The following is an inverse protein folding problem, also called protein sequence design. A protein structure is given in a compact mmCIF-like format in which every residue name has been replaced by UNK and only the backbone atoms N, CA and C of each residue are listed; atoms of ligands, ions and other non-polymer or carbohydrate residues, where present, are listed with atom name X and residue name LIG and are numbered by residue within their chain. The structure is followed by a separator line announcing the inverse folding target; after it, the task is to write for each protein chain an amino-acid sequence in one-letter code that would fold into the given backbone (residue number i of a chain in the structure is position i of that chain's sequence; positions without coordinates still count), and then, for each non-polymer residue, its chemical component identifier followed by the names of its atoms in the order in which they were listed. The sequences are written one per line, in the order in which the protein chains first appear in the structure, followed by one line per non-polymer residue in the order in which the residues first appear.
data_IF_087602982576
#
_entry.id   IF_087602982576
#
_cell.length_a   1.000
_cell.length_b   1.000
_cell.length_c   1.000
_cell.angle_alpha   90.00
_cell.angle_beta   90.00
_cell.angle_gamma   90.00
#
_symmetry.space_group_name_H-M   'P 1'
#
loop_
_entity.id
_entity.type
_entity.pdbx_description
1 polymer ?
#
# COMPACT_ATOMS: atom_id res chain seq x y z
N UNK A 1 13.08 -18.80 -7.66
CA UNK A 1 12.38 -19.23 -6.50
C UNK A 1 13.38 -18.54 -5.06
N UNK A 2 12.95 -18.44 -4.04
CA UNK A 2 13.58 -17.95 -2.79
C UNK A 2 14.02 -18.93 -1.84
N UNK A 3 14.65 -18.44 -1.38
CA UNK A 3 15.56 -19.23 -0.33
C UNK A 3 15.54 -18.01 1.19
N UNK A 4 15.23 -18.43 1.91
CA UNK A 4 14.86 -17.27 3.60
C UNK A 4 15.78 -17.99 4.84
N UNK A 5 15.67 -17.39 5.60
CA UNK A 5 16.32 -17.53 7.32
C UNK A 5 15.37 -16.85 7.96
N UNK A 6 14.52 -17.69 8.58
CA UNK A 6 13.62 -17.48 10.07
C UNK A 6 14.23 -17.40 11.33
N UNK A 7 14.26 -16.24 12.00
CA UNK A 7 14.33 -16.58 13.78
C UNK A 7 12.91 -16.82 14.06
N UNK A 8 12.79 -18.03 15.03
CA UNK A 8 11.57 -18.43 15.20
C UNK A 8 11.51 -17.80 17.02
N UNK A 9 10.41 -18.20 17.46
CA UNK A 9 9.90 -17.40 18.90
C UNK A 9 10.93 -17.93 19.99
N UNK A 10 11.83 -19.55 19.95
CA UNK A 10 12.85 -19.68 20.95
C UNK A 10 14.14 -19.30 19.90
N UNK A 11 14.84 -18.44 19.16
CA UNK A 11 15.67 -17.65 18.65
C UNK A 11 16.23 -19.25 17.82
N UNK A 12 15.91 -19.93 17.75
CA UNK A 12 16.12 -21.09 16.92
C UNK A 12 16.33 -20.37 15.17
N UNK A 13 17.27 -21.23 14.33
CA UNK A 13 16.75 -20.60 12.77
C UNK A 13 16.17 -21.58 12.00
N UNK A 14 15.43 -21.18 11.43
CA UNK A 14 15.10 -22.25 9.97
C UNK A 14 15.27 -21.72 8.75
N UNK A 15 15.51 -22.78 8.08
CA UNK A 15 16.18 -22.46 6.66
C UNK A 15 14.82 -23.13 5.52
N UNK A 16 14.48 -21.88 4.82
CA UNK A 16 13.48 -22.57 4.09
C UNK A 16 13.55 -22.16 2.22
N UNK A 17 12.67 -22.56 1.52
CA UNK A 17 12.55 -22.22 0.11
C UNK A 17 11.14 -21.96 -0.53
N UNK A 18 11.00 -21.05 -1.24
CA UNK A 18 9.51 -20.70 -1.84
C UNK A 18 9.53 -19.92 -2.88
N UNK A 19 8.25 -20.61 -3.88
CA UNK A 19 8.35 -19.53 -5.23
C UNK A 19 7.69 -18.41 -4.75
N UNK A 20 6.63 -17.97 -3.95
CA UNK A 20 6.13 -17.57 -3.55
C UNK A 20 6.49 -16.81 -1.78
N UNK A 21 7.11 -16.12 -1.40
CA UNK A 21 7.78 -16.08 -0.70
C UNK A 21 6.61 -15.55 1.16
N UNK A 22 5.73 -14.37 0.83
CA UNK A 22 4.86 -13.86 1.16
C UNK A 22 4.14 -14.87 1.65
N UNK A 23 3.33 -15.37 0.96
CA UNK A 23 2.66 -16.64 1.01
C UNK A 23 3.03 -17.75 2.01
N UNK A 24 4.38 -18.14 1.72
CA UNK A 24 5.18 -18.98 3.09
C UNK A 24 5.34 -18.57 4.39
N UNK A 25 5.81 -17.46 4.19
CA UNK A 25 5.29 -16.40 5.82
C UNK A 25 4.48 -16.29 6.27
N UNK A 26 3.70 -16.43 5.90
CA UNK A 26 2.15 -16.26 6.00
C UNK A 26 1.89 -17.61 7.03
N UNK A 27 2.11 -18.77 6.41
CA UNK A 27 1.86 -20.31 6.66
C UNK A 27 2.45 -20.51 8.06
N UNK A 28 3.72 -19.94 7.85
CA UNK A 28 4.95 -20.19 8.69
C UNK A 28 4.18 -19.17 10.15
N UNK A 29 3.60 -18.27 10.20
CA UNK A 29 3.06 -17.53 11.05
C UNK A 29 1.48 -18.05 11.69
N UNK A 30 1.10 -18.89 10.90
CA UNK A 30 -0.31 -19.67 11.17
C UNK A 30 -1.58 -18.54 10.69
N UNK A 31 -1.63 -17.77 9.90
CA UNK A 31 -2.50 -16.68 9.12
C UNK A 31 -2.79 -17.90 8.06
N UNK A 32 -2.13 -18.50 7.81
CA UNK A 32 -3.40 -19.86 5.98
C UNK A 32 -2.40 -20.39 6.71
N UNK A 33 -3.49 -21.88 6.10
CA UNK A 33 -2.60 -23.29 5.84
C UNK A 33 -1.75 -23.58 5.51
N UNK A 34 -0.62 -24.72 6.18
CA UNK A 34 0.52 -24.62 5.43
C UNK A 34 1.96 -24.81 5.47
N UNK A 35 1.96 -24.14 6.78
CA UNK A 35 3.15 -23.89 7.72
C UNK A 35 3.30 -25.53 8.00
N UNK A 36 5.36 -25.26 7.90
CA UNK A 36 6.18 -26.56 8.15
C UNK A 36 5.57 -26.33 9.77
N UNK A 37 5.29 -28.01 9.99
CA UNK A 37 5.51 -28.68 11.55
C UNK A 37 6.15 -27.57 12.81
N UNK A 38 7.62 -27.61 12.21
CA UNK A 38 8.47 -26.86 13.26
C UNK A 38 8.04 -25.35 13.47
N UNK A 39 8.12 -24.35 12.34
CA UNK A 39 8.04 -23.13 13.23
C UNK A 39 6.87 -23.05 13.40
N UNK A 40 5.69 -23.48 12.94
CA UNK A 40 4.20 -23.63 13.90
C UNK A 40 4.05 -24.08 15.28
N UNK A 41 5.44 -24.94 15.72
CA UNK A 41 4.90 -25.11 17.26
C UNK A 41 5.87 -24.11 17.99
N UNK A 42 6.71 -23.22 17.51
CA UNK A 42 8.66 -22.52 17.94
C UNK A 42 7.19 -21.08 17.49
N UNK A 43 6.74 -20.51 16.96
CA UNK A 43 6.38 -19.50 16.52
C UNK A 43 7.56 -18.69 15.63
N UNK A 44 7.32 -17.82 14.36
CA UNK A 44 8.47 -17.37 13.84
C UNK A 44 8.48 -16.22 14.28
N UNK A 45 9.67 -15.24 14.41
CA UNK A 45 9.51 -14.16 15.12
C UNK A 45 10.26 -12.92 14.21
N UNK A 46 11.01 -13.40 13.31
CA UNK A 46 11.35 -12.41 11.90
C UNK A 46 12.16 -13.43 10.69
N UNK A 47 12.01 -12.65 9.55
CA UNK A 47 13.17 -13.28 8.53
C UNK A 47 14.36 -12.22 8.51
N UNK A 48 15.07 -13.61 8.53
CA UNK A 48 16.64 -12.61 9.14
C UNK A 48 17.21 -12.84 7.55
N UNK A 49 16.69 -13.31 6.25
CA UNK A 49 17.78 -13.25 5.57
C UNK A 49 17.19 -13.57 4.29
N UNK A 50 17.43 -13.48 2.84
CA UNK A 50 16.37 -13.56 1.90
C UNK A 50 17.58 -13.48 0.46
N UNK A 51 17.07 -14.76 -0.47
CA UNK A 51 17.92 -14.86 -1.87
C UNK A 51 16.46 -15.24 -2.68
N UNK A 52 17.04 -14.85 -4.36
CA UNK A 52 16.71 -15.06 -5.04
C UNK A 52 17.33 -16.11 -5.71
N UNK A 53 16.80 -17.03 -6.94
CA UNK A 53 17.82 -17.72 -7.09
C UNK A 53 16.97 -18.00 -8.60
N UNK A 54 17.75 -18.31 -9.92
CA UNK A 54 17.06 -18.34 -11.25
C UNK A 54 15.65 -19.30 -11.47
N UNK A 55 16.39 -20.57 -10.47
CA UNK A 55 15.84 -21.74 -11.16
C UNK A 55 15.69 -22.42 -9.16
N UNK A 56 14.79 -23.46 -9.37
CA UNK A 56 14.44 -24.09 -8.25
C UNK A 56 15.45 -25.22 -8.28
N UNK A 57 16.47 -25.49 -8.85
CA UNK A 57 18.03 -26.67 -8.59
C UNK A 57 18.82 -25.68 -7.93
N UNK A 58 19.24 -24.51 -8.16
CA UNK A 58 20.04 -23.56 -7.33
C UNK A 58 19.54 -23.51 -5.89
N UNK A 59 18.06 -22.88 -5.43
CA UNK A 59 17.39 -23.00 -4.73
C UNK A 59 17.48 -24.45 -3.54
N UNK A 60 17.59 -25.48 -4.01
CA UNK A 60 17.12 -26.72 -3.37
C UNK A 60 19.15 -26.59 -2.53
N UNK A 61 19.98 -26.33 -3.57
CA UNK A 61 21.03 -27.20 -3.21
C UNK A 61 21.70 -26.05 -2.26
N UNK A 62 21.45 -24.26 -2.29
CA UNK A 62 21.66 -23.40 -1.73
C UNK A 62 20.80 -23.56 -0.15
N UNK A 63 19.78 -24.15 -0.36
CA UNK A 63 19.17 -24.64 1.03
C UNK A 63 19.47 -25.52 2.05
N UNK A 64 20.03 -26.77 1.33
CA UNK A 64 20.81 -27.84 1.54
C UNK A 64 22.00 -27.51 2.07
N UNK A 65 22.65 -26.52 2.02
CA UNK A 65 24.30 -26.16 1.87
C UNK A 65 24.09 -25.26 3.20
N UNK A 66 22.82 -23.93 3.07
CA UNK A 66 22.47 -23.41 4.57
C UNK A 66 22.35 -24.41 5.93
N UNK A 67 21.80 -25.42 5.16
CA UNK A 67 20.61 -26.15 7.00
C UNK A 67 22.48 -26.97 7.23
N UNK A 68 23.35 -27.34 6.94
CA UNK A 68 24.82 -27.73 7.19
C UNK A 68 25.68 -26.41 7.98
N UNK A 69 25.59 -25.78 7.48
CA UNK A 69 26.54 -24.29 8.41
C UNK A 69 26.27 -24.45 9.97
N UNK A 70 26.78 -24.50 10.62
CA UNK A 70 26.80 -23.73 12.12
C UNK A 70 26.14 -23.10 12.56
N UNK A 71 25.20 -23.01 13.54
CA UNK A 71 24.63 -21.72 14.09
C UNK A 71 25.48 -20.23 13.99
N UNK A 72 26.36 -20.13 14.68
CA UNK A 72 27.42 -19.40 13.95
C UNK A 72 27.82 -18.70 13.06
N UNK A 73 27.94 -19.72 11.80
CA UNK A 73 28.05 -19.50 10.68
C UNK A 73 26.75 -18.93 9.67
N UNK A 74 25.75 -19.34 10.33
CA UNK A 74 24.11 -18.75 9.73
C UNK A 74 23.82 -17.19 10.54
N UNK A 75 24.57 -17.01 11.70
CA UNK A 75 24.61 -15.82 12.25
C UNK A 75 25.40 -14.73 11.04
N UNK A 76 26.60 -15.21 11.21
CA UNK A 76 27.73 -14.22 10.41
C UNK A 76 27.10 -14.09 9.11
N UNK A 77 26.31 -15.03 8.28
CA UNK A 77 25.73 -14.77 7.03
C UNK A 77 24.59 -14.02 7.05
N UNK A 78 23.72 -14.09 7.89
CA UNK A 78 22.54 -12.83 8.37
C UNK A 78 23.37 -11.37 8.46
N UNK A 79 24.64 -11.39 9.03
CA UNK A 79 25.09 -10.15 8.73
C UNK A 79 25.86 -9.15 7.71
N UNK A 80 25.95 -10.44 6.77
CA UNK A 80 26.71 -10.30 5.55
C UNK A 80 25.78 -11.10 4.31
N UNK A 81 25.03 -11.16 4.06
CA UNK A 81 23.88 -11.97 3.13
C UNK A 81 24.86 -11.92 1.33
N UNK A 82 25.49 -11.04 1.39
CA UNK A 82 26.12 -10.70 -0.39
C UNK A 82 27.33 -11.85 -0.16
N UNK A 83 27.83 -12.24 1.34
CA UNK A 83 29.29 -13.47 1.23
C UNK A 83 28.60 -14.77 0.57
N UNK A 84 27.15 -14.77 0.52
CA UNK A 84 27.07 -16.41 0.58
C UNK A 84 27.91 -17.39 -0.27
N UNK A 85 27.93 -17.21 -1.45
CA UNK A 85 29.04 -17.73 -2.47
C UNK A 85 30.60 -17.59 -2.09
N UNK A 86 30.91 -16.48 -1.85
CA UNK A 86 32.23 -16.01 -1.85
C UNK A 86 33.08 -16.63 -0.09
N UNK A 87 32.24 -16.72 0.87
CA UNK A 87 32.66 -16.66 1.99
C UNK A 87 32.44 -18.33 2.81
N UNK A 88 30.95 -18.28 2.71
CA UNK A 88 30.01 -19.33 3.31
C UNK A 88 29.98 -20.55 2.12
N UNK A 89 29.92 -20.56 1.35
CA UNK A 89 29.28 -21.25 0.06
C UNK A 89 29.78 -21.56 -1.07
N UNK A 90 31.38 -21.28 -0.82
CA UNK A 90 32.15 -21.45 -2.33
C UNK A 90 31.86 -22.33 -3.28
N UNK A 91 31.16 -23.67 -3.08
CA UNK A 91 30.70 -24.62 -3.80
C UNK A 91 29.63 -24.23 -4.85
N UNK A 92 29.44 -23.06 -4.32
CA UNK A 92 27.90 -22.88 -5.34
C UNK A 92 27.84 -21.39 -6.25
N UNK A 93 29.50 -21.12 -6.30
CA UNK A 93 29.50 -19.47 -7.42
C UNK A 93 29.34 -19.72 -8.43
N UNK A 94 29.34 -21.24 -8.94
CA UNK A 94 28.60 -21.57 -10.27
C UNK A 94 26.98 -20.62 -10.66
N UNK A 95 26.35 -20.67 -9.79
CA UNK A 95 25.10 -20.71 -9.84
C UNK A 95 24.82 -18.72 -9.36
N UNK A 96 23.65 -18.52 -10.44
CA UNK A 96 23.22 -16.99 -9.55
C UNK A 96 22.71 -16.76 -8.57
N UNK A 97 22.22 -15.84 -7.68
CA UNK A 97 21.72 -15.64 -7.05
C UNK A 97 21.64 -13.78 -6.33
N UNK A 98 20.75 -13.37 -6.00
CA UNK A 98 20.85 -11.73 -5.73
C UNK A 98 20.37 -11.83 -4.18
N UNK A 99 21.24 -10.98 -3.41
CA UNK A 99 20.90 -10.59 -2.03
C UNK A 99 19.26 -10.39 -2.28
N UNK A 100 18.18 -10.62 -1.84
CA UNK A 100 16.93 -10.26 -1.95
C UNK A 100 16.76 -8.86 -0.50
N UNK A 101 16.28 -7.84 -1.04
CA UNK A 101 16.16 -6.77 0.05
C UNK A 101 15.16 -7.51 1.06
N UNK A 102 15.51 -7.13 2.26
CA UNK A 102 14.59 -7.48 3.62
C UNK A 102 13.27 -6.87 3.31
N UNK A 103 13.90 -5.27 2.74
CA UNK A 103 12.46 -4.35 1.89
C UNK A 103 12.08 -4.98 0.79
N UNK A 104 12.54 -5.81 -0.09
CA UNK A 104 11.65 -6.41 -1.13
C UNK A 104 10.27 -7.22 -0.67
N UNK A 105 10.93 -7.72 0.72
CA UNK A 105 9.64 -8.43 1.68
C UNK A 105 9.27 -6.91 3.28
N UNK A 106 9.55 -6.35 2.86
CA UNK A 106 9.18 -5.17 3.77
C UNK A 106 8.83 -4.22 3.31
N UNK A 107 7.24 -4.37 2.44
CA UNK A 107 6.09 -4.18 3.67
C UNK A 107 5.31 -4.95 3.84
N UNK A 108 5.05 -5.57 4.68
CA UNK A 108 3.57 -5.72 5.34
C UNK A 108 3.02 -5.12 4.98
N UNK A 109 2.39 -5.07 3.79
CA UNK A 109 0.95 -4.42 3.03
C UNK A 109 -0.40 -5.46 3.35
N UNK A 110 0.22 -5.93 5.17
CA UNK A 110 -0.58 -6.79 5.79
C UNK A 110 -1.35 -5.19 6.59
N UNK A 111 -2.11 -4.28 5.95
CA UNK A 111 -2.83 -3.02 6.44
C UNK A 111 -3.86 -3.16 7.47
N UNK A 112 -3.85 -4.84 7.76
CA UNK A 112 -5.08 -4.98 8.54
C UNK A 112 -4.42 -4.46 10.33
N UNK A 113 -3.62 -4.24 10.82
CA UNK A 113 -3.30 -3.21 11.74
C UNK A 113 -2.76 -1.65 11.63
N UNK A 114 -2.70 -1.43 10.47
CA UNK A 114 -2.46 -0.30 9.46
C UNK A 114 -3.69 1.00 9.97
N UNK A 115 -3.77 1.92 10.71
CA UNK A 115 -5.01 2.72 10.25
C UNK A 115 -5.05 3.67 8.82
N UNK A 116 -5.83 4.04 8.33
CA UNK A 116 -5.55 4.12 7.01
C UNK A 116 -6.92 5.39 6.51
N UNK A 117 -5.89 6.64 5.65
CA UNK A 117 -6.95 7.74 5.27
C UNK A 117 -6.59 8.21 4.08
N UNK A 118 -7.66 9.38 3.71
CA UNK A 118 -7.54 9.88 2.52
C UNK A 118 -7.44 11.49 2.84
N UNK A 119 -6.50 12.08 1.46
CA UNK A 119 -6.61 13.74 1.80
C UNK A 119 -7.82 14.05 0.77
N UNK A 120 -8.70 14.89 0.95
CA UNK A 120 -9.47 15.76 0.67
C UNK A 120 -8.85 17.00 -0.47
N UNK A 121 -9.00 17.14 -1.34
CA UNK A 121 -8.51 18.23 -2.21
C UNK A 121 -7.21 18.20 -2.55
N UNK A 122 -6.32 17.37 -2.38
CA UNK A 122 -4.57 17.94 -2.54
C UNK A 122 -4.56 17.81 -4.20
N UNK A 123 -5.34 17.86 -4.71
CA UNK A 123 -5.39 17.66 -6.33
C UNK A 123 -6.22 18.63 -6.82
N UNK A 124 -5.98 19.81 -7.78
CA UNK A 124 -6.95 21.47 -7.70
C UNK A 124 -7.52 20.85 -8.55
N UNK A 125 -9.36 21.01 -8.41
CA UNK A 125 -10.08 20.77 -9.48
C UNK A 125 -10.93 19.37 -9.24
N UNK A 126 -10.41 18.17 -8.46
CA UNK A 126 -10.70 16.98 -8.81
C UNK A 126 -12.06 16.84 -7.45
N UNK A 127 -12.19 17.64 -6.24
CA UNK A 127 -13.49 17.58 -5.27
C UNK A 127 -14.82 18.59 -6.53
N UNK A 128 -14.40 19.10 -7.53
CA UNK A 128 -15.45 19.51 -8.37
C UNK A 128 -16.15 18.36 -9.33
N UNK A 129 -15.09 17.57 -9.88
CA UNK A 129 -15.47 16.73 -10.48
C UNK A 129 -16.04 15.63 -9.75
N UNK A 130 -15.17 15.23 -8.71
CA UNK A 130 -16.22 14.28 -7.85
C UNK A 130 -17.36 14.42 -6.81
N UNK A 131 -18.17 15.72 -7.39
CA UNK A 131 -18.80 16.27 -7.09
C UNK A 131 -19.16 16.88 -5.39
N UNK A 132 -17.89 16.68 -4.80
CA UNK A 132 -17.81 16.66 -2.93
C UNK A 132 -17.55 18.36 -2.81
N UNK A 133 -17.03 18.91 -3.77
CA UNK A 133 -16.55 20.34 -3.27
C UNK A 133 -17.61 21.14 -2.61
N UNK A 134 -19.08 21.01 -2.45
CA UNK A 134 -20.24 21.85 -1.56
C UNK A 134 -19.86 21.17 -0.27
N UNK A 135 -19.84 20.52 -0.30
CA UNK A 135 -19.32 19.54 1.55
C UNK A 135 -18.28 20.40 2.22
N UNK A 136 -17.24 21.34 1.24
CA UNK A 136 -15.89 21.43 1.78
C UNK A 136 -16.74 23.37 1.95
N UNK A 137 -17.53 23.74 1.46
CA UNK A 137 -17.72 25.70 1.00
C UNK A 137 -17.87 26.13 2.30
N UNK A 138 -17.72 25.87 3.54
CA UNK A 138 -17.64 26.57 4.50
C UNK A 138 -16.41 25.98 5.86
N UNK A 139 -15.65 25.35 5.11
CA UNK A 139 -14.52 24.77 6.19
C UNK A 139 -13.07 25.98 5.48
N UNK A 140 -12.18 26.34 6.87
CA UNK A 140 -11.40 27.30 6.91
C UNK A 140 -10.21 26.45 6.53
N UNK A 141 -9.34 26.97 5.01
CA UNK A 141 -8.23 26.41 4.77
C UNK A 141 -7.26 27.67 4.59
N UNK A 142 -5.98 27.14 4.90
CA UNK A 142 -4.55 28.11 5.27
C UNK A 142 -4.52 28.57 4.05
N UNK A 143 -4.60 27.86 2.86
CA UNK A 143 -4.46 28.86 1.74
C UNK A 143 -5.10 28.41 0.59
N UNK A 144 -5.15 28.82 -0.58
CA UNK A 144 -6.00 28.43 -1.64
C UNK A 144 -5.45 26.98 -2.09
N UNK A 145 -4.82 26.49 -2.25
CA UNK A 145 -4.11 25.07 -2.65
C UNK A 145 -3.64 24.14 -1.30
N UNK A 146 -4.45 25.02 -0.16
CA UNK A 146 -4.56 23.26 1.09
C UNK A 146 -5.44 22.26 0.42
N UNK A 147 -4.82 21.29 1.16
CA UNK A 147 -6.02 20.11 0.99
C UNK A 147 -7.04 21.01 1.94
N UNK A 148 -8.19 20.24 2.16
CA UNK A 148 -9.28 20.82 3.02
C UNK A 148 -9.41 19.50 4.41
N UNK A 149 -9.44 18.42 4.30
CA UNK A 149 -9.34 17.50 5.73
C UNK A 149 -8.84 16.38 5.47
N UNK A 150 -8.72 15.83 6.13
CA UNK A 150 -8.27 14.07 6.17
C UNK A 150 -9.48 13.11 6.83
N UNK A 151 -9.88 12.45 5.94
CA UNK A 151 -10.75 11.12 6.65
C UNK A 151 -10.49 9.50 6.56
N UNK A 152 -10.93 9.06 7.49
CA UNK A 152 -10.91 7.73 7.75
C UNK A 152 -11.28 7.07 7.06
N UNK A 153 -10.60 5.87 6.45
CA UNK A 153 -11.51 5.35 5.43
C UNK A 153 -11.00 3.76 6.43
N UNK A 154 -10.23 3.07 6.90
CA UNK A 154 -9.94 2.07 8.25
C UNK A 154 -9.37 2.61 9.64
N UNK A 155 -10.27 2.20 10.46
CA UNK A 155 -9.56 2.14 11.88
C UNK A 155 -9.61 1.01 12.75
N UNK A 156 -8.30 0.14 12.79
CA UNK A 156 -7.82 -1.10 12.99
C UNK A 156 -8.45 -1.55 14.96
N UNK A 157 -9.72 -2.49 14.82
CA UNK A 157 -9.63 -2.29 16.05
C UNK A 157 -10.77 -1.15 16.73
N UNK A 158 -11.89 -0.52 15.93
CA UNK A 158 -12.34 0.73 15.81
C UNK A 158 -13.21 0.53 17.24
N UNK A 159 -13.33 1.71 18.03
CA UNK A 159 -14.46 1.60 19.18
C UNK A 159 -14.53 3.29 19.54
N UNK A 160 -15.64 3.09 20.09
CA UNK A 160 -15.94 4.77 20.34
C UNK A 160 -14.79 5.95 20.83
N UNK A 161 -14.86 7.23 20.04
CA UNK A 161 -16.34 7.46 19.62
C UNK A 161 -16.08 7.22 17.57
N UNK A 162 -15.28 6.10 17.45
CA UNK A 162 -15.26 5.86 16.03
C UNK A 162 -16.09 5.25 15.58
N UNK A 163 -17.02 5.28 14.71
CA UNK A 163 -17.97 4.65 14.11
C UNK A 163 -17.69 2.83 13.93
N UNK A 164 -18.37 2.09 13.70
CA UNK A 164 -17.80 0.70 14.20
C UNK A 164 -17.62 0.47 12.40
N UNK A 165 -18.51 0.78 11.49
CA UNK A 165 -18.28 0.46 9.87
C UNK A 165 -16.67 0.61 10.00
N UNK A 166 -15.91 1.35 10.40
CA UNK A 166 -14.42 1.80 10.55
C UNK A 166 -13.44 0.48 10.56
N UNK A 167 -13.80 -0.16 11.50
CA UNK A 167 -13.70 -1.37 11.85
C UNK A 167 -13.62 -2.45 10.75
N UNK A 168 -14.20 -2.49 9.66
CA UNK A 168 -14.16 -3.40 8.45
C UNK A 168 -13.24 -3.41 7.59
N UNK A 169 -12.05 -4.07 7.70
CA UNK A 169 -10.77 -3.55 6.57
C UNK A 169 -11.10 -4.00 5.08
N UNK A 170 -10.91 -2.51 4.21
CA UNK A 170 -11.47 -2.42 3.20
C UNK A 170 -10.81 -2.52 2.01
N UNK A 171 -9.57 -2.93 2.39
CA UNK A 171 -8.71 -3.02 1.16
C UNK A 171 -8.63 -4.43 0.31
N UNK A 172 -8.74 -4.63 -0.84
CA UNK A 172 -7.97 -5.76 -1.79
C UNK A 172 -7.78 -5.32 -2.68
N UNK A 173 -6.15 -5.59 -3.50
CA UNK A 173 -5.49 -5.65 -4.42
C UNK A 173 -6.39 -5.70 -5.89
N UNK A 174 -7.20 -6.91 -5.55
CA UNK A 174 -7.59 -7.63 -6.83
C UNK A 174 -9.21 -7.30 -7.02
N UNK A 175 -9.93 -7.03 -6.11
CA UNK A 175 -11.31 -6.98 -5.94
C UNK A 175 -11.51 -5.92 -5.78
N UNK A 176 -12.95 -5.08 -6.27
CA UNK A 176 -13.60 -4.44 -5.86
C UNK A 176 -15.65 -4.79 -5.48
N UNK A 177 -15.75 -4.89 -4.14
CA UNK A 177 -17.11 -5.32 -4.20
C UNK A 177 -18.27 -4.65 -4.31
N UNK A 178 -19.24 -4.74 -5.58
CA UNK A 178 -20.00 -3.47 -5.90
C UNK A 178 -20.78 -3.14 -5.04
N UNK A 179 -21.31 -2.47 -4.21
CA UNK A 179 -22.70 -2.36 -3.04
C UNK A 179 -23.64 -2.63 -3.89
N UNK A 180 -24.89 -3.18 -3.82
CA UNK A 180 -26.25 -3.29 -5.14
C UNK A 180 -27.05 -2.27 -4.99
N UNK A 181 -27.24 -1.63 -3.50
CA UNK A 181 -28.05 -0.32 -3.89
C UNK A 181 -27.77 0.70 -4.12
N UNK A 182 -25.85 0.77 -4.68
CA UNK A 182 -25.13 2.17 -5.07
C UNK A 182 -25.39 2.18 -6.91
N UNK A 183 -25.30 3.42 -6.97
CA UNK A 183 -24.98 3.49 -8.82
C UNK A 183 -23.95 4.79 -8.43
N UNK A 184 -23.11 5.06 -9.72
CA UNK A 184 -21.74 5.76 -10.19
C UNK A 184 -20.55 5.77 -9.57
N UNK A 185 -20.54 4.22 -9.26
CA UNK A 185 -18.76 3.81 -8.52
C UNK A 185 -17.78 4.35 -9.32
N UNK A 186 -16.98 5.02 -8.73
CA UNK A 186 -15.92 5.47 -9.55
C UNK A 186 -14.46 5.20 -8.67
N UNK A 187 -13.50 5.14 -9.78
CA UNK A 187 -11.70 4.83 -9.46
C UNK A 187 -11.60 6.21 -9.07
N UNK A 188 -10.77 6.21 -8.00
CA UNK A 188 -9.76 7.38 -7.14
C UNK A 188 -9.07 7.11 -7.71
N UNK A 189 -8.12 7.38 -8.15
CA UNK A 189 -6.49 6.80 -8.51
C UNK A 189 -5.52 7.99 -7.59
N UNK A 190 -4.99 6.93 -6.43
CA UNK A 190 -3.97 8.10 -6.11
C UNK A 190 -3.08 7.22 -5.39
N UNK A 191 -1.69 7.92 -5.32
CA UNK A 191 -0.52 7.31 -4.38
C UNK A 191 -1.06 7.32 -3.08
N UNK A 192 -0.42 6.88 -2.48
CA UNK A 192 -0.74 6.25 -0.67
C UNK A 192 0.88 5.89 -0.63
N UNK A 193 1.04 7.19 0.66
CA UNK A 193 2.58 6.40 1.01
C UNK A 193 2.09 5.75 2.98
N UNK A 194 2.89 5.04 2.97
CA UNK A 194 2.76 4.51 4.41
C UNK A 194 4.29 4.88 5.32
N UNK A 195 3.50 5.30 6.32
CA UNK A 195 4.00 6.17 7.38
C UNK A 195 4.32 5.09 8.46
N UNK A 196 5.72 5.15 9.48
CA UNK A 196 5.59 5.16 10.74
C UNK A 196 5.35 5.73 11.75
N UNK A 197 4.31 5.82 12.55
CA UNK A 197 3.81 6.75 13.36
C UNK A 197 4.77 6.88 14.89
N UNK A 198 4.94 7.76 15.41
CA UNK A 198 5.37 7.98 16.37
C UNK A 198 4.60 8.98 17.84
N UNK A 199 3.73 8.43 18.93
CA UNK A 199 3.34 8.90 19.66
C UNK A 199 3.97 9.54 20.84
N UNK A 200 3.63 10.77 21.33
CA UNK A 200 3.52 11.23 22.62
C UNK A 200 2.47 11.03 23.28
N UNK A 201 2.23 10.78 24.67
CA UNK A 201 0.83 10.83 25.21
C UNK A 201 -0.30 10.27 24.46
N UNK A 202 -1.08 11.65 24.05
CA UNK A 202 -2.45 11.50 23.24
C UNK A 202 -2.28 11.86 21.80
N UNK A 203 -0.61 12.48 21.30
CA UNK A 203 -0.38 13.14 20.32
C UNK A 203 0.55 12.71 19.60
N UNK A 204 -0.21 12.64 17.74
CA UNK A 204 1.32 12.01 17.38
C UNK A 204 2.11 13.41 16.94
N UNK A 205 3.18 12.48 17.61
CA UNK A 205 4.21 13.61 17.56
C UNK A 205 5.12 13.48 15.94
N UNK A 206 4.96 12.59 15.44
CA UNK A 206 6.16 11.92 14.29
C UNK A 206 5.88 11.01 13.48
N UNK A 207 5.41 11.68 12.04
CA UNK A 207 5.36 10.91 10.64
C UNK A 207 6.64 10.45 10.08
N UNK A 208 6.71 9.03 10.04
CA UNK A 208 8.06 8.63 9.21
C UNK A 208 7.96 7.77 7.59
N UNK A 209 7.78 8.36 6.81
CA UNK A 209 7.19 7.82 5.20
C UNK A 209 8.47 6.95 5.47
N UNK A 210 8.16 5.34 5.05
CA UNK A 210 9.11 4.15 4.57
C UNK A 210 8.51 3.57 3.01
N UNK A 211 7.50 4.22 2.82
CA UNK A 211 7.09 3.27 1.24
C UNK A 211 5.96 4.18 0.86
N UNK A 212 5.50 3.83 -0.82
CA UNK A 212 4.50 4.27 -1.46
C UNK A 212 3.89 3.48 -2.38
N UNK A 213 2.89 3.17 -2.73
CA UNK A 213 1.99 2.25 -3.63
C UNK A 213 1.14 2.83 -4.98
N UNK A 214 -0.18 2.22 -5.74
CA UNK A 214 -0.87 2.67 -6.33
C UNK A 214 -1.82 2.01 -5.34
N UNK A 215 -3.27 3.35 -5.39
CA UNK A 215 -4.06 2.93 -3.98
C UNK A 215 -5.35 3.53 -4.87
N UNK A 216 -6.04 3.22 -4.19
CA UNK A 216 -7.80 3.42 -5.26
C UNK A 216 -8.62 3.85 -4.46
N UNK A 217 -8.77 4.76 -3.95
CA UNK A 217 -9.85 5.53 -2.78
C UNK A 217 -11.32 5.17 -3.30
N UNK A 218 -11.66 4.08 -4.08
CA UNK A 218 -13.10 3.69 -4.73
C UNK A 218 -14.08 4.80 -3.87
N UNK A 219 -15.47 4.96 -4.54
CA UNK A 219 -16.16 5.60 -3.86
C UNK A 219 -17.26 5.32 -4.46
N UNK A 220 -18.62 5.58 -4.01
CA UNK A 220 -19.87 5.45 -3.70
C UNK A 220 -20.57 7.10 -3.69
N UNK A 221 -21.28 6.82 -4.49
CA UNK A 221 -22.60 8.05 -4.16
C UNK A 221 -23.55 7.92 -3.40
N UNK A 222 -23.30 8.24 -2.03
CA UNK A 222 -23.86 8.01 -1.30
C UNK A 222 -24.96 9.24 -0.84
N UNK A 223 -26.06 9.84 -1.02
CA UNK A 223 -27.00 11.02 -1.01
C UNK A 223 -27.20 11.14 0.29
N UNK A 224 -27.09 12.60 0.90
CA UNK A 224 -26.95 13.13 2.39
C UNK A 224 -26.16 12.37 3.26
N UNK A 225 -24.84 11.68 2.87
CA UNK A 225 -23.98 11.53 3.46
C UNK A 225 -23.23 12.70 4.49
N UNK A 226 -23.29 12.97 5.83
CA UNK A 226 -22.74 13.42 6.44
C UNK A 226 -21.50 13.68 6.60
N UNK A 227 -20.22 12.36 6.30
CA UNK A 227 -19.00 12.32 6.71
C UNK A 227 -18.46 11.49 5.41
N UNK A 228 -17.61 12.09 4.76
CA UNK A 228 -16.80 11.33 3.77
C UNK A 228 -16.63 9.70 4.01
N UNK A 229 -16.29 9.25 4.99
CA UNK A 229 -15.87 7.80 5.58
C UNK A 229 -16.92 7.08 4.97
N UNK A 230 -18.45 7.96 4.95
CA UNK A 230 -19.33 7.01 4.60
C UNK A 230 -19.57 6.71 2.92
N UNK A 231 -18.66 7.50 2.35
CA UNK A 231 -18.89 7.22 0.83
C UNK A 231 -17.44 5.85 0.36
N UNK A 232 -16.63 6.15 1.45
CA UNK A 232 -14.76 5.86 1.28
C UNK A 232 -15.11 3.98 1.57
N UNK A 233 -15.56 4.10 2.83
CA UNK A 233 -15.77 2.65 3.51
C UNK A 233 -17.08 1.95 3.29
N UNK A 234 -17.40 1.16 2.21
CA UNK A 234 -18.81 0.55 2.73
C UNK A 234 -18.62 -0.46 2.79
N UNK A 235 -17.86 -1.62 3.39
CA UNK A 235 -17.11 -2.79 3.57
C UNK A 235 -16.27 -3.20 3.09
N UNK A 236 -15.55 -4.80 3.16
CA UNK A 236 -14.85 -5.59 2.53
C UNK A 236 -14.43 -5.20 1.05
N UNK A 237 -13.29 -4.69 0.44
CA UNK A 237 -13.23 -4.46 -0.95
C UNK A 237 -13.98 -3.57 -1.29
N UNK A 238 -13.56 -2.33 -0.54
CA UNK A 238 -14.04 -1.16 -0.98
C UNK A 238 -12.97 -0.40 -1.79
N UNK A 239 -11.60 -0.70 -0.99
CA UNK A 239 -10.67 -0.05 -1.50
C UNK A 239 -9.34 -0.75 -2.19
N UNK A 240 -8.58 -0.48 -2.85
CA UNK A 240 -7.57 -1.36 -3.11
C UNK A 240 -6.14 -0.25 -2.88
N UNK A 241 -5.24 -1.02 -2.08
CA UNK A 241 -3.72 -0.47 -2.30
C UNK A 241 -2.57 -1.60 -2.65
N UNK A 242 -1.62 -1.45 -3.67
CA UNK A 242 -1.26 -2.17 -5.08
C UNK A 242 -0.48 -3.29 -3.70
N UNK A 243 -0.23 -4.57 -3.64
CA UNK A 243 0.43 -5.57 -3.46
C UNK A 243 1.74 -5.31 -3.11
N UNK A 244 2.20 -4.43 -3.86
CA UNK A 244 3.55 -4.09 -4.33
C UNK A 244 3.96 -2.39 -3.92
N UNK A 245 4.52 -2.38 -2.65
CA UNK A 245 4.42 -0.91 -2.57
C UNK A 245 6.45 -0.86 -2.52
N UNK A 246 6.58 0.09 -2.99
CA UNK A 246 8.09 0.89 -3.04
C UNK A 246 8.49 1.62 -1.94
N UNK A 247 9.27 0.96 -1.89
CA UNK A 247 10.42 1.66 -0.42
C UNK A 247 10.47 2.89 -0.28
N UNK A 248 10.55 3.67 0.18
CA UNK A 248 10.82 4.98 0.86
C UNK A 248 12.35 5.32 2.08
N UNK A 249 13.44 5.90 1.16
CA UNK A 249 14.51 6.19 2.27
C UNK A 249 14.68 7.58 2.41
N UNK A 250 13.50 8.39 2.16
CA UNK A 250 13.03 10.11 2.30
C UNK A 250 12.01 10.37 1.92
N UNK A 251 11.35 11.19 1.91
CA UNK A 251 9.91 12.07 1.49
C UNK A 251 10.16 13.45 1.41
N UNK A 252 11.20 13.91 0.52
CA UNK A 252 11.13 15.27 -0.02
C UNK A 252 11.75 15.45 -1.73
N UNK A 253 12.67 16.27 -2.12
CA UNK A 253 12.85 16.67 -2.90
C UNK A 253 14.00 15.89 -3.75
N UNK A 254 14.33 14.67 -2.90
CA UNK A 254 15.50 13.90 -3.59
C UNK A 254 14.83 12.02 -3.40
N UNK A 255 14.00 12.53 -2.93
CA UNK A 255 13.01 11.06 -2.92
C UNK A 255 12.81 10.40 -4.20
N UNK A 256 12.87 8.81 -4.32
CA UNK A 256 12.80 8.29 -5.42
C UNK A 256 10.94 8.69 -5.96
N UNK A 257 9.98 8.81 -5.40
CA UNK A 257 8.85 9.39 -5.33
C UNK A 257 8.76 10.51 -6.45
N UNK A 258 9.96 11.13 -6.64
CA UNK A 258 9.75 12.57 -7.75
C UNK A 258 9.92 12.17 -8.96
N UNK A 259 10.04 10.67 -9.50
CA UNK A 259 10.35 10.35 -10.58
C UNK A 259 9.18 9.43 -11.36
N UNK A 260 7.97 9.60 -9.68
CA UNK A 260 6.99 8.49 -10.24
C UNK A 260 5.69 9.69 -10.76
N UNK A 261 5.34 8.46 -11.81
CA UNK A 261 4.13 9.53 -12.05
C UNK A 261 2.45 8.41 -11.60
N UNK A 262 1.69 8.57 -11.72
CA UNK A 262 0.46 8.13 -11.42
C UNK A 262 -0.54 7.82 -12.92
N UNK A 263 -1.20 6.71 -13.25
CA UNK A 263 -1.58 6.69 -14.56
C UNK A 263 -3.37 5.91 -13.81
N UNK A 264 -4.60 5.72 -14.48
CA UNK A 264 -5.53 5.07 -14.22
C UNK A 264 -6.28 4.39 -15.45
N UNK A 265 -6.75 3.45 -15.93
CA UNK A 265 -7.52 2.88 -16.74
C UNK A 265 -8.78 2.16 -15.81
N UNK A 266 -9.81 2.24 -17.11
CA UNK A 266 -10.82 1.14 -16.63
C UNK A 266 -10.54 0.39 -18.03
N UNK A 267 -10.63 -1.20 -17.51
CA UNK A 267 -10.40 -2.04 -18.78
C UNK A 267 -11.82 -2.49 -18.95
N UNK A 268 -12.89 -2.61 -20.16
CA UNK A 268 -14.00 -2.90 -20.08
C UNK A 268 -14.18 -3.59 -21.47
N UNK A 269 -14.71 -4.84 -21.36
CA UNK A 269 -15.06 -5.80 -22.81
C UNK A 269 -13.53 -5.54 -23.30
N UNK A 270 -12.01 -5.93 -22.86
CA UNK A 270 -11.16 -6.08 -23.34
C UNK A 270 -10.52 -4.75 -24.11
N UNK A 271 -11.21 -3.81 -23.75
CA UNK A 271 -10.18 -1.98 -24.27
C UNK A 271 -10.05 -1.51 -23.23
N UNK A 272 -8.68 -0.71 -23.15
CA UNK A 272 -8.22 0.06 -22.26
C UNK A 272 -8.95 1.63 -22.59
N UNK A 273 -9.20 2.37 -21.58
CA UNK A 273 -9.57 3.73 -21.06
C UNK A 273 -8.72 4.66 -20.18
N UNK A 274 -8.44 5.32 -20.99
CA UNK A 274 -7.75 6.45 -19.33
C UNK A 274 -8.99 7.37 -18.73
N UNK A 275 -8.45 7.10 -17.21
CA UNK A 275 -9.18 6.94 -16.58
C UNK A 275 -9.32 8.06 -15.96
N UNK A 276 -8.18 8.58 -15.28
CA UNK A 276 -7.26 9.75 -14.33
C UNK A 276 -6.31 10.37 -15.07
N UNK A 277 -6.26 11.72 -15.23
CA UNK A 277 -5.14 12.35 -15.70
C UNK A 277 -3.95 11.92 -15.64
N UNK A 278 -3.46 11.67 -16.04
CA UNK A 278 -1.64 10.80 -16.11
C UNK A 278 -0.80 11.51 -15.29
N UNK A 279 -0.30 11.74 -14.04
CA UNK A 279 0.21 13.31 -13.41
C UNK A 279 1.48 12.79 -12.46
N UNK A 280 2.48 13.56 -12.19
CA UNK A 280 3.42 13.53 -11.51
C UNK A 280 3.29 13.75 -10.44
N UNK A 281 3.80 12.90 -9.29
CA UNK A 281 3.56 12.67 -8.00
C UNK A 281 3.69 13.91 -7.12
N UNK A 282 5.28 14.53 -7.81
CA UNK A 282 5.22 15.34 -7.29
C UNK A 282 4.41 16.99 -7.21
N UNK A 283 3.91 16.69 -8.21
CA UNK A 283 2.67 18.22 -8.66
C UNK A 283 1.75 17.84 -8.18
N UNK A 284 1.39 17.10 -7.15
CA UNK A 284 0.37 17.49 -5.85
C UNK A 284 0.48 18.57 -4.94
N UNK A 285 -0.20 19.40 -4.93
CA UNK A 285 -0.39 21.02 -4.28
C UNK A 285 0.25 20.84 -3.24
N UNK A 286 0.26 19.96 -2.00
CA UNK A 286 0.63 19.36 -0.96
C UNK A 286 1.83 18.11 -0.69
N UNK A 287 3.18 18.32 -0.87
CA UNK A 287 3.93 16.98 -0.74
C UNK A 287 5.10 17.38 0.08
N UNK A 288 5.81 16.17 0.57
CA UNK A 288 6.71 16.21 1.52
C UNK A 288 6.91 16.81 2.80
N UNK A 289 7.18 17.75 3.27
CA UNK A 289 7.21 18.24 4.64
C UNK A 289 6.20 19.39 4.29
N UNK A 290 5.62 19.73 3.57
CA UNK A 290 4.61 20.55 3.26
C UNK A 290 3.31 19.96 3.61
N UNK A 291 2.82 18.48 3.50
CA UNK A 291 2.13 18.06 3.68
C UNK A 291 2.20 17.43 4.88
N UNK A 292 3.77 16.32 5.68
CA UNK A 292 3.97 16.18 6.66
C UNK A 292 3.28 17.00 7.54
N UNK A 293 3.77 18.25 8.09
CA UNK A 293 3.41 18.90 8.58
C UNK A 293 1.94 19.86 9.00
N UNK A 294 1.20 19.58 7.61
CA UNK A 294 -0.19 19.91 7.35
C UNK A 294 -0.87 18.54 7.59
N UNK A 295 -0.46 17.41 7.63
CA UNK A 295 -1.05 15.85 8.27
C UNK A 295 -0.98 15.99 9.55
N UNK A 296 -0.09 16.58 10.09
CA UNK A 296 0.42 16.59 11.63
C UNK A 296 -0.37 17.43 12.52
N UNK A 297 -0.83 18.43 11.73
CA UNK A 297 -1.84 19.00 12.21
C UNK A 297 -3.30 18.39 12.04
N UNK A 298 -3.59 18.22 11.28
CA UNK A 298 -4.88 17.43 11.40
C UNK A 298 -5.16 15.83 11.93
N UNK A 299 -4.41 15.03 12.02
CA UNK A 299 -4.30 14.41 13.36
C UNK A 299 -4.64 14.73 14.67
N UNK A 300 -3.87 15.73 14.82
CA UNK A 300 -3.73 16.36 16.20
C UNK A 300 -5.15 16.89 16.35
N UNK A 301 -5.43 18.26 15.19
CA UNK A 301 -6.24 19.13 15.84
C UNK A 301 -7.21 19.31 14.94
N UNK A 302 -7.80 18.14 13.80
CA UNK A 302 -8.96 18.01 13.14
C UNK A 302 -10.24 17.84 13.55
N UNK A 303 -11.25 19.02 13.88
CA UNK A 303 -12.39 19.13 14.79
C UNK A 303 -13.42 17.94 13.73
N UNK A 304 -14.22 17.39 14.57
CA UNK A 304 -15.84 17.00 14.01
C UNK A 304 -16.56 18.12 13.64
N UNK A 305 -16.45 18.21 12.00
CA UNK A 305 -17.07 19.36 11.51
C UNK A 305 -17.32 19.08 9.86
N UNK A 306 -18.23 19.54 9.49
CA UNK A 306 -19.49 19.20 8.78
C UNK A 306 -18.79 17.52 8.28
N UNK A 307 -17.99 17.00 6.43
CA UNK A 307 -17.64 16.54 6.21
C UNK A 307 -16.49 16.10 6.99
N UNK A 308 -15.74 16.35 7.81
CA UNK A 308 -14.37 15.80 8.53
C UNK A 308 -14.67 15.02 10.07
N UNK A 309 -14.01 14.08 9.84
CA UNK A 309 -14.10 13.62 11.66
C UNK A 309 -12.83 13.85 12.59
N UNK A 310 -12.90 14.04 13.63
CA UNK A 310 -12.25 13.80 14.93
C UNK A 310 -10.46 12.77 15.04
N UNK A 311 -9.90 13.44 14.25
CA UNK A 311 -9.13 11.98 13.92
C UNK A 311 -8.35 11.70 14.79
N UNK A 312 -7.92 12.65 15.61
CA UNK A 312 -7.28 12.49 16.78
C UNK A 312 -7.65 11.35 18.31
N UNK A 313 -9.30 11.99 18.52
CA UNK A 313 -10.18 10.77 19.31
C UNK A 313 -9.81 9.62 18.92
N UNK A 314 -10.51 9.22 17.37
CA UNK A 314 -10.07 7.71 17.09
C UNK A 314 -8.95 6.95 16.93
N UNK A 315 -7.97 7.74 16.56
CA UNK A 315 -6.48 7.48 17.11
C UNK A 315 -6.34 6.92 18.30
N UNK A 316 -6.77 7.39 19.37
CA UNK A 316 -6.35 7.50 20.35
C UNK A 316 -7.24 5.83 21.07
N UNK A 317 -8.00 5.90 20.64
CA UNK A 317 -9.26 5.16 20.88
C UNK A 317 -9.11 3.88 20.44
N UNK A 318 -8.35 3.89 19.03
CA UNK A 318 -7.45 2.25 18.69
C UNK A 318 -6.08 2.15 18.98
N UNK A 319 -5.93 2.73 20.21
CA UNK A 319 -4.44 2.54 20.57
C UNK A 319 -3.36 3.17 20.21
N UNK A 320 -3.70 4.06 19.39
CA UNK A 320 -2.47 4.69 19.06
C UNK A 320 -1.27 3.48 17.49
N UNK A 321 -2.00 3.51 16.78
CA UNK A 321 -1.32 2.53 15.71
C UNK A 321 -0.02 3.38 15.07
N UNK A 322 1.06 2.39 15.79
CA UNK A 322 2.24 2.47 15.20
C UNK A 322 2.41 2.61 13.10
N UNK A 323 1.39 1.92 12.21
CA UNK A 323 1.87 2.46 10.99
C UNK A 323 0.14 3.54 10.72
N UNK A 324 0.30 4.32 10.14
CA UNK A 324 -0.44 4.81 9.53
C UNK A 324 -0.62 4.81 7.34
N UNK A 325 -1.17 4.75 6.84
CA UNK A 325 -1.39 4.65 5.76
C UNK A 325 -2.55 5.84 5.08
N UNK A 326 -1.70 6.69 4.24
CA UNK A 326 -2.57 7.91 4.15
C UNK A 326 -2.56 7.57 2.47
N UNK A 327 -3.56 7.89 1.77
CA UNK A 327 -3.84 8.56 0.32
C UNK A 327 -3.81 9.43 0.31
N UNK A 328 -2.83 10.47 -0.45
CA UNK A 328 -2.14 11.79 -0.56
C UNK A 328 -3.13 12.63 -1.45
N UNK A 329 -4.12 12.13 -2.04
CA UNK A 329 -5.31 12.86 -2.76
C UNK A 329 -5.34 12.14 -4.39
N UNK A 330 -6.81 12.14 -4.82
CA UNK A 330 -7.16 11.73 -6.09
C UNK A 330 -6.80 12.38 -7.03
N UNK A 331 -6.23 12.14 -8.51
CA UNK A 331 -6.16 12.81 -9.72
C UNK A 331 -7.02 13.34 -10.33
N UNK A 332 -7.36 14.53 -11.26
CA UNK A 332 -8.36 14.53 -11.54
C UNK A 332 -8.95 13.70 -12.94
N UNK A 333 -9.82 13.16 -13.06
CA UNK A 333 -10.43 12.27 -14.46
C UNK A 333 -10.21 13.29 -15.45
N UNK A 334 -10.17 11.57 -16.87
CA UNK A 334 -10.39 12.09 -18.23
C UNK A 334 -11.74 12.58 -18.33
N UNK A 335 -12.09 12.88 -19.54
CA UNK A 335 -13.63 13.55 -20.31
C UNK A 335 -14.24 11.49 -20.12
N UNK A 336 -13.32 10.88 -20.35
CA UNK A 336 -13.82 9.76 -20.15
C UNK A 336 -14.41 8.66 -18.64
N UNK A 337 -13.34 9.64 -17.95
CA UNK A 337 -13.31 8.82 -16.27
C UNK A 337 -14.51 9.75 -15.53
N UNK A 338 -14.59 10.66 -15.88
CA UNK A 338 -15.82 11.96 -15.69
C UNK A 338 -16.74 11.43 -15.37
N UNK A 339 -17.75 10.46 -16.91
CA UNK A 339 -18.93 10.54 -17.10
C UNK A 339 -18.63 8.65 -16.98
N UNK A 340 -17.87 8.05 -17.54
CA UNK A 340 -18.44 6.78 -17.00
C UNK A 340 -18.12 5.64 -15.80
N UNK A 341 -19.26 5.62 -15.04
CA UNK A 341 -19.10 4.46 -14.30
C UNK A 341 -18.43 3.32 -14.18
N UNK A 342 -18.10 2.54 -12.82
CA UNK A 342 -17.55 1.04 -12.80
C UNK A 342 -18.40 0.48 -12.98
N UNK A 343 -19.16 -0.31 -13.38
CA UNK A 343 -20.00 -1.87 -13.41
C UNK A 343 -19.26 -3.32 -13.32
N UNK A 344 -20.12 -4.22 -13.16
CA UNK A 344 -19.44 -5.79 -13.21
C UNK A 344 -18.54 -6.32 -14.44
N UNK A 345 -18.05 -6.61 -13.78
CA UNK A 345 -16.55 -7.06 -14.72
C UNK A 345 -15.91 -6.40 -15.52
N UNK A 346 -16.03 -5.09 -15.30
CA UNK A 346 -14.92 -4.44 -15.48
C UNK A 346 -13.97 -4.11 -14.42
N UNK A 347 -12.80 -4.08 -15.01
CA UNK A 347 -11.04 -3.68 -14.18
C UNK A 347 -10.66 -2.17 -14.50
N UNK A 348 -10.51 -2.27 -12.80
CA UNK A 348 -10.03 -1.01 -11.94
C UNK A 348 -8.62 -0.49 -12.13
N UNK A 349 -7.97 -0.03 -13.35
CA UNK A 349 -6.36 -0.43 -12.53
C UNK A 349 -5.83 1.11 -12.46
N UNK A 350 -5.23 1.06 -11.43
CA UNK A 350 -4.06 2.05 -11.16
C UNK A 350 -2.29 1.74 -11.33
N UNK A 351 -1.93 2.54 -11.84
CA UNK A 351 -0.12 2.51 -12.12
C UNK A 351 0.47 3.43 -11.56
N UNK A 352 1.26 3.12 -10.52
CA UNK A 352 2.36 4.24 -10.66
C UNK A 352 3.69 3.68 -11.47
N UNK A 353 4.46 4.40 -11.85
CA UNK A 353 5.21 4.34 -12.46
C UNK A 353 6.50 5.02 -12.97
N UNK A 354 7.64 4.77 -12.59
CA UNK A 354 9.20 5.67 -12.80
C UNK A 354 9.02 6.48 -14.66
N UNK A 355 8.71 7.71 -14.41
CA UNK A 355 8.72 8.92 -15.56
C UNK A 355 9.82 8.59 -16.46
N UNK A 356 11.06 8.11 -15.75
CA UNK A 356 12.58 7.81 -16.48
C UNK A 356 13.07 7.06 -17.43
N UNK A 357 12.17 6.12 -16.90
CA UNK A 357 12.33 4.31 -17.60
C UNK A 357 10.96 3.88 -18.50
N UNK A 358 9.53 4.63 -17.94
CA UNK A 358 8.56 4.37 -19.39
C UNK A 358 7.37 5.69 -19.39
N UNK A 359 7.13 5.89 -20.24
CA UNK A 359 6.06 6.84 -21.35
C UNK A 359 5.11 6.03 -20.37
N UNK A 360 4.16 6.63 -20.98
CA UNK A 360 2.65 7.29 -20.50
C UNK A 360 1.83 5.73 -21.88
N UNK A 361 1.95 5.72 -22.76
CA UNK A 361 2.08 5.38 -24.08
C UNK A 361 2.50 3.97 -23.96
N UNK A 362 3.34 3.38 -23.34
CA UNK A 362 4.03 2.39 -23.20
C UNK A 362 3.39 1.69 -21.47
N UNK A 363 2.68 2.61 -20.54
CA UNK A 363 1.64 1.71 -19.43
C UNK A 363 0.77 1.84 -20.37
N UNK A 364 -0.24 2.41 -21.13
CA UNK A 364 -1.28 2.14 -21.43
C UNK A 364 -1.27 0.81 -22.31
N UNK A 365 -0.02 0.66 -22.87
CA UNK A 365 0.06 -1.03 -23.98
C UNK A 365 0.32 -1.86 -22.42
N UNK A 366 0.74 -1.27 -21.70
CA UNK A 366 1.36 -2.68 -20.50
C UNK A 366 -0.28 -3.01 -19.95
N UNK A 367 -0.92 -2.36 -19.68
CA UNK A 367 -2.04 -2.78 -19.36
C UNK A 367 -3.13 -3.42 -20.38
N UNK A 368 -2.83 -3.05 -21.54
CA UNK A 368 -3.61 -4.29 -22.20
C UNK A 368 -3.14 -5.26 -22.83
N UNK A 369 -1.77 -5.40 -22.69
CA UNK A 369 -1.06 -6.83 -22.96
C UNK A 369 -0.83 -7.68 -21.42
N UNK A 370 -1.18 -7.18 -20.22
CA UNK A 370 -1.23 -7.54 -18.93
C UNK A 370 -0.04 -7.86 -18.57
N UNK A 371 0.72 -6.80 -18.56
CA UNK A 371 2.81 -6.99 -18.49
C UNK A 371 3.27 -5.99 -17.29
N UNK A 372 2.34 -5.53 -16.79
CA UNK A 372 2.37 -4.72 -15.49
C UNK A 372 3.37 -5.22 -14.29
N UNK A 373 3.59 -6.15 -13.98
CA UNK A 373 4.21 -6.79 -13.35
C UNK A 373 5.93 -6.56 -13.05
N UNK A 374 6.03 -5.85 -12.89
CA UNK A 374 7.85 -5.21 -13.24
C UNK A 374 7.96 -4.50 -11.53
N UNK A 375 9.73 -4.94 -11.11
CA UNK A 375 10.13 -4.33 -10.31
C UNK A 375 9.75 -2.99 -9.44
N UNK A 376 9.42 -2.23 -10.67
CA UNK A 376 9.52 -0.78 -10.02
C UNK A 376 8.16 -0.19 -10.47
N UNK A 377 7.49 -0.83 -11.06
CA UNK A 377 5.89 -0.26 -10.96
C UNK A 377 5.40 -0.95 -9.99
N UNK A 378 4.74 -0.31 -9.00
CA UNK A 378 3.59 -0.08 -7.82
C UNK A 378 2.07 -0.21 -8.78
N UNK A 379 0.84 -1.38 -8.93
CA UNK A 379 0.22 -0.87 -9.55
C UNK A 379 -1.07 -1.88 -8.72
N UNK A 380 -2.25 -2.06 -9.12
CA UNK A 380 -3.43 -2.32 -8.74
C UNK A 380 -4.55 -2.80 -9.95
N UNK A 381 -4.79 -4.32 -10.11
CA UNK A 381 -6.01 -4.55 -10.99
C UNK A 381 -7.40 -5.24 -10.27
N UNK A 382 -8.09 -3.89 -10.26
CA UNK A 382 -9.15 -4.80 -9.27
C UNK A 382 -10.51 -4.83 -10.40
N UNK A 383 -10.83 -6.20 -10.02
CA UNK A 383 -12.06 -6.71 -11.00
C UNK A 383 -13.37 -6.45 -10.17
N UNK A 384 -14.18 -5.88 -10.59
CA UNK A 384 -15.56 -5.22 -9.88
C UNK A 384 -16.50 -6.70 -10.25
N UNK A 385 -16.76 -6.97 -9.14
CA UNK A 385 -17.63 -8.39 -8.58
C UNK A 385 -19.44 -7.89 -7.78
N UNK A 386 -19.69 -8.62 -7.72
CA UNK A 386 -20.87 -8.79 -6.70
C UNK A 386 -20.77 -8.43 -5.69
#
# INVERSE_FOLDING_TARGET
MFIYILRCGDDSLYTGIAADIQKRIKQHCGEISGGAKYTRSRGVKKLEALWQTDDSTAARKMEYAIKKLSRADKERLIDAPELITEKFIPSLAEYNYRTAEKEELILKTDLTATATFGVAGNFTGHLEQAGEASDFKNMKVDDAAAPKAIFPTYIPGAKEPAPEFLSVFPFDPDTILYPADQKKLQIEPECAVIFEAEWEGTSLKSLKAIAFGASNDCSIRREGAKKISLKKNWGRCSKGFSAHAIPLTSFDENSVINDYRIASFLVRDGKVYPYGEDSAVKDYSYIYGRLMNWMLDKFNNQQDEGPAENINAYLNAAGRPERILVSIGATRYTEFGETNFLTYGDHSVVVLYPASEYSSDEIEKMVLENDLEKEDISYLDQVVCE
#
